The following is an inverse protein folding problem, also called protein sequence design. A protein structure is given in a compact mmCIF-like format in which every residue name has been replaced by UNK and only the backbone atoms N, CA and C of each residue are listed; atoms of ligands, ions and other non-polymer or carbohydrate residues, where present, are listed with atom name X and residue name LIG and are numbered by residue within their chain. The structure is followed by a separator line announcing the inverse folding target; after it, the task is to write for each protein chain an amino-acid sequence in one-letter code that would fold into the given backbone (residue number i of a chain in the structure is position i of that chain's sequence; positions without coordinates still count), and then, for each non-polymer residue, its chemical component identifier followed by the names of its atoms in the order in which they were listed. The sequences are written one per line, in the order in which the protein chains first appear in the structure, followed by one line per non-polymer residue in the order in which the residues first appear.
data_IF_683094966839
#
_entry.id   IF_683094966839
#
_cell.length_a   1.000
_cell.length_b   1.000
_cell.length_c   1.000
_cell.angle_alpha   90.00
_cell.angle_beta   90.00
_cell.angle_gamma   90.00
#
_symmetry.space_group_name_H-M   'P 1'
#
loop_
_entity.id
_entity.type
_entity.pdbx_description
1 polymer ?
#
# COMPACT_ATOMS: atom_id res chain seq x y z
N UNK A 1 10.94 -5.65 -18.65
CA UNK A 1 9.68 -5.47 -17.38
C UNK A 1 9.15 -3.86 -17.27
N UNK A 2 8.49 -3.51 -17.47
CA UNK A 2 8.11 -1.81 -17.69
C UNK A 2 8.73 -1.23 -15.91
N UNK A 3 8.66 -0.32 -15.81
CA UNK A 3 9.38 0.60 -14.91
C UNK A 3 7.84 0.40 -13.58
N UNK A 4 6.84 0.20 -14.15
CA UNK A 4 5.38 -0.07 -13.09
C UNK A 4 5.09 -0.97 -12.72
N UNK A 5 5.52 -2.57 -13.47
CA UNK A 5 5.52 -3.38 -12.43
C UNK A 5 6.27 -3.54 -11.86
N UNK A 6 7.56 -3.13 -12.20
CA UNK A 6 8.19 -3.33 -11.22
C UNK A 6 7.47 -2.58 -9.81
N UNK A 7 6.99 -1.23 -9.90
CA UNK A 7 6.97 -0.43 -8.92
C UNK A 7 5.79 -1.20 -8.15
N UNK A 8 4.76 -1.88 -8.90
CA UNK A 8 3.95 -2.24 -8.01
C UNK A 8 3.92 -3.76 -7.53
N UNK A 9 5.29 -4.17 -8.27
CA UNK A 9 5.51 -5.36 -7.16
C UNK A 9 6.24 -5.24 -5.74
N UNK A 10 7.07 -3.89 -5.82
CA UNK A 10 7.85 -3.70 -4.66
C UNK A 10 6.83 -3.05 -3.80
N UNK A 11 5.61 -2.91 -4.56
CA UNK A 11 4.61 -1.93 -2.87
C UNK A 11 3.70 -3.50 -2.38
N UNK A 12 3.70 -4.30 -3.58
CA UNK A 12 2.99 -5.95 -3.14
C UNK A 12 4.12 -6.42 -1.90
N UNK A 13 5.27 -6.49 -2.52
CA UNK A 13 6.32 -7.39 -1.63
C UNK A 13 6.69 -6.40 -0.27
N UNK A 14 6.19 -5.30 0.08
CA UNK A 14 6.15 -4.13 1.22
C UNK A 14 5.33 -4.39 1.82
N UNK A 15 4.23 -4.26 1.09
CA UNK A 15 2.91 -4.82 2.15
C UNK A 15 2.72 -5.97 2.83
N UNK A 16 3.29 -7.25 2.25
CA UNK A 16 3.66 -8.36 2.74
C UNK A 16 4.58 -8.47 3.74
N UNK A 17 5.33 -7.83 3.46
CA UNK A 17 6.79 -8.01 4.59
C UNK A 17 6.32 -6.76 5.93
N UNK A 18 5.34 -5.86 5.39
CA UNK A 18 5.08 -4.91 6.47
C UNK A 18 4.12 -5.76 7.81
N UNK A 19 3.02 -6.88 6.91
CA UNK A 19 2.50 -7.61 7.50
C UNK A 19 3.20 -8.77 8.33
N UNK A 20 3.72 -9.47 7.79
CA UNK A 20 4.70 -10.46 8.41
C UNK A 20 5.64 -9.50 9.82
N UNK A 21 6.42 -8.68 9.62
CA UNK A 21 6.90 -7.55 10.53
C UNK A 21 5.88 -7.58 11.91
N UNK A 22 4.68 -7.14 11.42
CA UNK A 22 3.38 -6.74 12.37
C UNK A 22 3.41 -7.89 13.38
N UNK A 23 3.30 -9.08 12.99
CA UNK A 23 2.99 -10.60 13.52
C UNK A 23 4.15 -10.61 14.71
N UNK A 24 5.47 -10.06 14.36
CA UNK A 24 6.77 -10.93 15.14
C UNK A 24 6.88 -9.34 16.11
N UNK A 25 6.50 -8.26 15.64
CA UNK A 25 6.62 -7.30 16.97
C UNK A 25 6.77 -7.42 18.36
N UNK A 26 5.56 -7.78 18.97
CA UNK A 26 5.44 -8.55 20.52
C UNK A 26 7.00 -9.32 20.75
N UNK A 27 7.77 -9.89 20.07
CA UNK A 27 9.10 -10.61 20.01
C UNK A 27 10.27 -9.98 19.74
N UNK A 28 10.50 -8.81 18.92
CA UNK A 28 11.04 -8.28 18.13
C UNK A 28 11.62 -7.08 19.08
N UNK A 29 10.89 -6.83 20.01
CA UNK A 29 11.42 -5.44 21.36
C UNK A 29 11.35 -3.81 20.58
N UNK A 30 11.72 -2.89 20.90
CA UNK A 30 11.65 -1.75 20.34
C UNK A 30 12.10 -1.41 18.53
N UNK A 31 13.68 -1.78 18.47
CA UNK A 31 13.62 -1.78 17.51
C UNK A 31 12.92 -2.29 16.47
N UNK A 32 12.62 -3.68 16.12
CA UNK A 32 11.92 -4.31 15.05
C UNK A 32 10.21 -3.09 15.11
N UNK A 33 9.80 -2.38 15.85
CA UNK A 33 8.69 -1.77 15.61
C UNK A 33 8.88 -0.27 14.91
N UNK A 34 9.97 0.16 15.43
CA UNK A 34 10.78 1.28 14.80
C UNK A 34 11.02 0.78 13.23
N UNK A 35 11.69 -0.18 13.03
CA UNK A 35 12.16 -0.75 11.41
C UNK A 35 10.58 -1.05 10.78
N UNK A 36 9.60 -1.15 11.43
CA UNK A 36 8.16 -2.06 10.95
C UNK A 36 7.64 -0.16 10.64
N UNK A 37 7.74 0.45 11.93
CA UNK A 37 6.69 1.94 11.22
C UNK A 37 7.77 2.75 10.07
N UNK A 38 9.31 2.39 10.19
CA UNK A 38 10.16 3.62 8.94
C UNK A 38 9.65 3.10 7.61
N UNK A 39 9.60 1.46 7.78
CA UNK A 39 9.19 1.27 5.82
C UNK A 39 7.77 1.48 5.85
N UNK A 40 6.52 1.00 7.09
CA UNK A 40 5.52 1.82 6.90
C UNK A 40 5.31 3.58 5.98
N UNK A 41 5.70 4.32 6.80
CA UNK A 41 6.15 5.60 6.27
C UNK A 41 6.57 5.77 4.86
N UNK A 42 7.76 4.88 4.45
CA UNK A 42 8.57 4.86 3.40
C UNK A 42 7.26 4.26 2.05
N UNK A 43 6.27 3.39 2.88
CA UNK A 43 5.58 2.78 2.08
C UNK A 43 4.33 3.92 1.59
N UNK A 44 3.88 5.10 2.69
CA UNK A 44 3.46 6.34 2.23
C UNK A 44 3.63 6.93 1.13
N UNK A 45 4.88 6.90 0.92
CA UNK A 45 5.74 7.91 0.22
C UNK A 45 5.65 7.43 -1.60
N UNK A 46 6.05 6.38 -1.07
CA UNK A 46 5.64 5.43 -2.40
C UNK A 46 4.27 5.37 -3.08
N UNK A 47 3.44 4.88 -2.35
CA UNK A 47 1.88 5.70 -2.79
C UNK A 47 1.61 6.60 -3.18
N UNK A 48 1.99 7.74 -2.89
CA UNK A 48 1.84 8.96 -2.82
C UNK A 48 2.31 9.77 -4.11
N UNK A 49 3.88 8.72 -4.09
CA UNK A 49 4.20 9.06 -5.75
C UNK A 49 4.08 8.22 -6.77
N UNK A 50 3.53 7.07 -6.84
CA UNK A 50 2.64 6.40 -7.49
C UNK A 50 1.80 7.13 -7.93
N UNK A 51 0.62 8.22 -7.11
CA UNK A 51 -0.51 8.40 -7.82
C UNK A 51 0.07 9.93 -8.06
N UNK A 52 1.05 10.44 -7.36
CA UNK A 52 1.46 11.84 -8.82
C UNK A 52 1.72 11.57 -9.88
N UNK A 53 2.50 10.30 -10.07
CA UNK A 53 2.61 10.03 -11.57
C UNK A 53 1.87 9.57 -12.47
N UNK A 54 1.07 8.58 -12.04
CA UNK A 54 -0.74 8.74 -12.28
C UNK A 54 -1.20 10.26 -12.48
N UNK A 55 -1.53 10.86 -11.84
CA UNK A 55 -1.86 12.20 -12.43
C UNK A 55 -0.97 13.09 -13.42
N UNK A 56 0.47 12.70 -13.19
CA UNK A 56 1.34 14.18 -14.09
C UNK A 56 1.05 13.33 -15.75
N UNK A 57 0.53 12.32 -15.82
CA UNK A 57 0.12 11.13 -17.03
C UNK A 57 -1.00 11.67 -17.44
N UNK A 58 -2.29 12.29 -17.26
CA UNK A 58 -3.45 12.37 -16.82
C UNK A 58 -4.16 10.84 -17.30
N UNK A 59 -3.45 9.78 -16.12
CA UNK A 59 -4.35 8.60 -16.51
C UNK A 59 -5.48 8.92 -16.05
N UNK A 60 -6.68 8.13 -16.31
CA UNK A 60 -8.04 8.84 -16.60
C UNK A 60 -8.55 7.00 -15.48
N UNK A 61 -9.49 6.99 -15.21
CA UNK A 61 -10.26 5.75 -14.83
C UNK A 61 -9.68 5.09 -13.59
N UNK A 62 -10.03 3.41 -13.62
CA UNK A 62 -9.48 2.48 -12.35
C UNK A 62 -8.11 3.08 -11.92
N UNK A 63 -7.43 3.22 -12.71
CA UNK A 63 -5.74 3.23 -12.37
C UNK A 63 -5.64 3.97 -11.39
N UNK A 64 -6.32 5.77 -11.24
CA UNK A 64 -6.36 6.96 -10.72
C UNK A 64 -7.27 6.56 -9.12
N UNK A 65 -8.60 6.01 -9.32
CA UNK A 65 -9.31 5.62 -8.40
C UNK A 65 -8.19 4.91 -7.02
N UNK A 66 -8.07 4.03 -8.13
CA UNK A 66 -7.01 3.06 -7.11
C UNK A 66 -6.07 3.20 -6.21
N UNK A 67 -5.13 3.84 -7.11
CA UNK A 67 -4.14 5.04 -6.74
C UNK A 67 -4.75 5.61 -5.35
N UNK A 68 -5.42 6.43 -5.62
CA UNK A 68 -6.34 7.36 -4.69
C UNK A 68 -6.62 6.85 -3.75
N UNK A 69 -7.35 5.81 -3.68
CA UNK A 69 -7.87 4.69 -2.81
C UNK A 69 -6.90 4.09 -1.70
N UNK A 70 -5.73 3.39 -2.51
CA UNK A 70 -4.80 3.27 -1.38
C UNK A 70 -3.86 4.28 -0.65
N UNK A 71 -3.86 5.69 -1.06
CA UNK A 71 -2.72 6.38 -0.26
C UNK A 71 -3.81 7.08 0.53
N UNK A 72 -5.20 6.65 0.58
CA UNK A 72 -6.13 6.67 1.90
C UNK A 72 -5.69 5.55 2.60
N UNK A 73 -5.78 4.76 2.30
CA UNK A 73 -5.53 3.39 3.22
C UNK A 73 -5.03 3.40 3.70
N UNK A 74 -2.86 3.55 3.34
CA UNK A 74 -1.81 3.71 3.62
C UNK A 74 -1.91 5.17 4.60
N UNK A 75 -2.73 6.29 4.32
CA UNK A 75 -2.22 6.88 5.47
C UNK A 75 -3.37 6.79 6.54
N UNK A 76 -4.53 6.25 6.82
CA UNK A 76 -5.11 5.61 7.60
C UNK A 76 -4.25 4.25 8.64
N UNK A 77 -3.55 3.81 7.82
CA UNK A 77 -2.42 3.01 8.45
C UNK A 77 -1.43 3.36 8.95
N UNK A 78 -1.12 4.08 8.54
CA UNK A 78 0.57 5.13 9.29
C UNK A 78 -0.32 6.18 10.73
N UNK A 79 -1.66 6.10 10.60
CA UNK A 79 -2.25 7.11 11.79
C UNK A 79 -2.39 6.17 13.05
N UNK A 80 -3.24 4.97 12.36
CA UNK A 80 -3.20 3.97 13.40
C UNK A 80 -2.36 3.32 14.04
N UNK A 81 -1.13 3.04 13.01
CA UNK A 81 0.20 2.67 13.65
C UNK A 81 0.91 3.42 14.46
N UNK A 82 0.85 4.76 14.57
CA UNK A 82 1.17 5.93 14.91
C UNK A 82 0.32 5.80 16.80
N UNK A 83 -1.29 5.87 16.40
CA UNK A 83 -1.92 5.60 17.62
C UNK A 83 -1.53 5.03 18.38
N UNK A 84 -1.46 3.53 18.05
CA UNK A 84 -0.80 2.28 18.80
C UNK A 84 0.44 2.97 19.53
N UNK A 85 1.64 3.54 18.71
CA UNK A 85 2.61 4.03 19.29
C UNK A 85 2.55 4.51 20.65
N UNK A 86 1.44 5.45 20.94
CA UNK A 86 1.03 6.35 21.70
C UNK A 86 0.02 5.60 22.83
N UNK A 87 -0.04 4.28 23.03
CA UNK A 87 -0.56 3.31 24.26
C UNK A 87 -2.10 3.44 23.26
N UNK A 88 -2.96 3.84 22.63
CA UNK A 88 -3.95 3.77 22.53
C UNK A 88 -4.52 2.53 22.36
N UNK A 89 -6.34 2.46 22.83
CA UNK A 89 -7.47 1.35 22.94
C UNK A 89 -7.08 0.05 21.93
N UNK A 90 -7.31 -1.03 22.35
CA UNK A 90 -7.84 -2.12 21.37
C UNK A 90 -8.33 -1.61 20.09
N UNK A 91 -8.96 -1.31 20.38
CA UNK A 91 -10.01 -0.40 19.17
C UNK A 91 -8.85 -0.26 17.17
N UNK A 92 -7.66 0.23 18.06
CA UNK A 92 -6.91 0.62 17.18
C UNK A 92 -6.01 -0.75 16.64
N UNK A 93 -5.85 -1.49 17.35
CA UNK A 93 -5.19 -2.90 16.64
C UNK A 93 -5.71 -3.71 15.74
N UNK A 94 -7.27 -4.11 15.97
CA UNK A 94 -7.73 -4.45 15.48
C UNK A 94 -7.79 -3.53 13.62
N UNK A 95 -8.17 -2.21 14.44
CA UNK A 95 -8.31 -1.46 13.13
C UNK A 95 -6.69 -1.25 11.96
N UNK A 96 -5.56 -1.38 12.98
CA UNK A 96 -4.54 -1.38 12.19
C UNK A 96 -4.04 -2.46 11.37
N UNK A 97 -4.75 -4.07 12.06
CA UNK A 97 -4.90 -5.25 11.54
C UNK A 97 -5.46 -5.33 10.23
N UNK A 98 -6.78 -5.53 10.31
CA UNK A 98 -7.77 -5.15 9.37
C UNK A 98 -7.00 -4.33 8.16
N UNK A 99 -7.28 -2.67 8.26
CA UNK A 99 -6.66 -2.16 7.13
C UNK A 99 -5.26 -2.46 6.50
N UNK A 100 -4.80 -3.54 7.21
CA UNK A 100 -3.29 -3.67 6.62
C UNK A 100 -4.10 -5.00 5.15
N UNK A 101 -4.65 -5.78 5.71
CA UNK A 101 -5.23 -6.44 4.82
C UNK A 101 -5.83 -5.98 3.76
N UNK A 102 -7.03 -5.46 4.21
CA UNK A 102 -7.29 -4.10 2.76
C UNK A 102 -6.40 -3.57 1.85
N UNK A 103 -5.28 -3.13 2.56
CA UNK A 103 -4.57 -2.92 1.76
C UNK A 103 -3.89 -3.77 0.40
N UNK A 104 -3.62 -4.57 1.31
CA UNK A 104 -3.08 -5.55 0.57
C UNK A 104 -3.87 -6.50 -0.79
N UNK A 105 -5.28 -6.00 -0.86
CA UNK A 105 -6.59 -6.96 -1.34
C UNK A 105 -6.21 -6.11 -2.10
N UNK A 106 -6.70 -4.63 -1.96
CA UNK A 106 -7.20 -3.34 -2.52
C UNK A 106 -5.72 -3.40 -3.72
N UNK A 107 -4.52 -3.33 -3.57
CA UNK A 107 -3.52 -3.29 -4.13
C UNK A 107 -3.15 -4.50 -4.70
N UNK A 108 -3.58 -5.96 -4.78
CA UNK A 108 -3.88 -6.92 -5.87
C UNK A 108 -5.00 -6.90 -7.02
N UNK A 109 -6.02 -6.17 -6.34
CA UNK A 109 -7.32 -6.11 -7.20
C UNK A 109 -6.78 -4.92 -8.26
N UNK A 110 -6.54 -3.65 -7.58
CA UNK A 110 -6.00 -2.37 -8.42
C UNK A 110 -4.46 -2.77 -9.45
N UNK A 111 -4.00 -3.52 -8.77
CA UNK A 111 -3.00 -4.09 -9.97
C UNK A 111 -3.36 -4.72 -11.45
N UNK A 112 -4.34 -6.05 -10.50
CA UNK A 112 -5.24 -6.66 -11.64
C UNK A 112 -5.64 -6.21 -12.55
N UNK A 113 -6.64 -4.74 -12.37
CA UNK A 113 -7.41 -3.65 -13.39
C UNK A 113 -6.49 -3.50 -14.07
N UNK A 114 -5.85 -2.69 -13.62
CA UNK A 114 -4.40 -1.94 -14.32
C UNK A 114 -4.32 -2.65 -15.81
N UNK A 115 -3.71 -3.71 -15.13
CA UNK A 115 -3.07 -4.90 -16.09
C UNK A 115 -3.96 -4.58 -17.25
N UNK A 116 -5.33 -5.72 -16.66
CA UNK A 116 -6.62 -5.74 -17.59
C UNK A 116 -7.05 -4.38 -18.74
N UNK A 117 -6.51 -3.32 -18.38
CA UNK A 117 -7.15 -2.10 -18.67
C UNK A 117 -5.81 -2.42 -19.99
N UNK A 118 -4.69 -2.37 -19.66
CA UNK A 118 -3.48 -2.22 -20.30
C UNK A 118 -3.44 -3.75 -21.77
N UNK A 119 -3.85 -4.83 -21.10
CA UNK A 119 -3.65 -5.58 -22.54
C UNK A 119 -5.01 -5.64 -23.23
N UNK A 120 -6.69 -5.09 -22.57
CA UNK A 120 -7.73 -4.84 -23.65
C UNK A 120 -7.11 -3.53 -24.61
N UNK A 121 -5.98 -2.46 -24.44
CA UNK A 121 -5.79 -1.13 -24.94
C UNK A 121 -4.85 -1.73 -26.04
N UNK A 122 -3.87 -2.89 -25.58
CA UNK A 122 -2.94 -3.38 -26.43
C UNK A 122 -3.38 -4.20 -28.31
N UNK A 123 -4.70 -5.15 -27.59
CA UNK A 123 -5.09 -5.94 -28.07
C UNK A 123 -6.11 -4.45 -29.44
N UNK A 124 -6.65 -3.59 -29.13
CA UNK A 124 -7.23 -3.01 -29.74
C UNK A 124 -6.76 -1.73 -30.74
N UNK A 125 -5.66 -1.73 -30.67
CA UNK A 125 -4.78 -0.85 -31.25
C UNK A 125 -3.27 -1.84 -32.09
N UNK A 126 -3.06 -3.38 -31.96
CA UNK A 126 -2.56 -3.89 -32.67
C UNK A 126 -3.09 -4.65 -33.89
#
# INVERSE_FOLDING_TARGET
MNGWTSFGMLMGIGAALQISLGFFLDRGGSWLRDVHASIGFLGVALVAAGLWGAWRRKAKGPALYSSALMLVLVAVQAYLGVALLGGVEPGALLGHEVNAFLILAVGALGGALVRRESDVRNRAGG
#
